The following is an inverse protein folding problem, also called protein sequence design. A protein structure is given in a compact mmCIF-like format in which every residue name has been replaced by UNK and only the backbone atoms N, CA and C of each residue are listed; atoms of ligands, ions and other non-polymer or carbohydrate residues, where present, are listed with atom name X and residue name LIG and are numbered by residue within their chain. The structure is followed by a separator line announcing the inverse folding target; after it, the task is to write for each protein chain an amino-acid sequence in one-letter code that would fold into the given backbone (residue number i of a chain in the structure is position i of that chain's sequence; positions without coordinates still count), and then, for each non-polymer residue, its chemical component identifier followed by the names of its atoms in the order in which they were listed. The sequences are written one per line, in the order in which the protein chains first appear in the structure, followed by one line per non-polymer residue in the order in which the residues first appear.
data_IF_874605037260
#
_entry.id   IF_874605037260
#
_cell.length_a   1.000
_cell.length_b   1.000
_cell.length_c   1.000
_cell.angle_alpha   90.00
_cell.angle_beta   90.00
_cell.angle_gamma   90.00
#
_symmetry.space_group_name_H-M   'P 1'
#
loop_
_entity.id
_entity.type
_entity.pdbx_description
1 polymer ?
#
# COMPACT_ATOMS: atom_id res chain seq x y z
N UNK A 1 23.66 2.94 -5.41
CA UNK A 1 22.77 3.01 -3.72
C UNK A 1 21.69 1.88 -3.54
N UNK A 2 22.58 0.87 -3.05
CA UNK A 2 21.00 -0.18 -2.84
C UNK A 2 19.99 0.22 -2.20
N UNK A 3 18.79 -0.02 -2.48
CA UNK A 3 17.64 0.15 -1.47
C UNK A 3 17.21 -0.79 -1.05
N UNK A 4 16.98 -0.87 0.30
CA UNK A 4 16.46 -1.49 1.36
C UNK A 4 15.13 -1.84 1.26
N UNK A 5 13.89 -3.04 0.71
CA UNK A 5 12.63 -3.23 0.55
C UNK A 5 12.37 -3.43 1.77
N UNK A 6 11.25 -2.86 2.47
CA UNK A 6 10.26 -3.60 3.22
C UNK A 6 8.92 -4.02 3.09
N UNK A 7 8.96 -5.36 3.02
CA UNK A 7 7.79 -6.22 3.38
C UNK A 7 6.53 -5.98 4.03
N UNK A 8 5.47 -5.34 3.85
CA UNK A 8 4.32 -5.28 4.69
C UNK A 8 3.37 -5.74 3.93
N UNK A 9 2.18 -6.12 5.20
CA UNK A 9 0.80 -6.95 4.73
C UNK A 9 -0.01 -6.33 4.38
N UNK A 10 -0.60 -6.12 3.00
CA UNK A 10 -2.50 -5.28 3.03
C UNK A 10 -3.34 -5.92 4.45
N UNK A 11 -3.67 -5.14 4.91
CA UNK A 11 -5.04 -5.27 6.28
C UNK A 11 -6.24 -4.55 5.34
N UNK A 12 -6.30 -3.41 4.28
CA UNK A 12 -7.41 -2.84 4.01
C UNK A 12 -7.56 -1.44 3.69
N UNK A 13 -8.61 -1.27 3.25
CA UNK A 13 -9.13 0.33 2.98
C UNK A 13 -9.92 1.13 3.72
N UNK A 14 -9.36 2.21 3.94
CA UNK A 14 -10.21 3.15 4.50
C UNK A 14 -10.54 4.55 4.10
N UNK A 15 -11.77 4.44 4.08
CA UNK A 15 -12.33 5.92 4.01
C UNK A 15 -12.07 7.15 4.48
N UNK A 16 -11.60 7.87 4.11
CA UNK A 16 -11.11 9.23 4.91
C UNK A 16 -12.65 10.09 4.85
N UNK A 17 -13.22 11.34 5.72
CA UNK A 17 -13.95 12.17 5.69
C UNK A 17 -14.20 12.51 5.05
N UNK A 18 -13.24 13.06 4.21
CA UNK A 18 -12.88 14.46 2.69
C UNK A 18 -13.13 13.24 1.52
N UNK A 19 -13.60 11.67 2.23
CA UNK A 19 -13.94 10.85 0.07
C UNK A 19 -12.31 10.52 -0.12
N UNK A 20 -11.02 10.93 0.49
CA UNK A 20 -10.03 10.05 0.04
C UNK A 20 -9.80 9.04 0.36
N UNK A 21 -8.95 7.44 0.06
CA UNK A 21 -9.06 6.23 0.58
C UNK A 21 -7.69 5.89 1.11
N UNK A 22 -7.16 5.36 1.94
CA UNK A 22 -6.26 5.25 2.37
C UNK A 22 -5.94 3.81 2.58
N UNK A 23 -4.62 3.46 2.30
CA UNK A 23 -4.31 1.68 2.27
C UNK A 23 -3.89 1.45 3.72
N UNK A 24 -4.58 0.39 4.76
CA UNK A 24 -4.47 0.19 6.00
C UNK A 24 -3.04 -0.48 5.71
N UNK A 25 -2.18 -1.15 6.16
CA UNK A 25 -1.06 -1.90 5.98
C UNK A 25 0.05 -2.31 7.41
N UNK A 26 0.23 -3.41 7.80
CA UNK A 26 0.82 -4.37 9.00
C UNK A 26 2.40 -4.16 8.68
N UNK A 27 3.41 -4.28 9.22
CA UNK A 27 5.02 -4.74 9.14
C UNK A 27 4.61 -5.90 9.36
N UNK A 28 5.47 -6.93 8.80
CA UNK A 28 5.35 -8.48 9.07
C UNK A 28 6.41 -8.71 10.06
N UNK A 29 7.30 -7.57 10.02
CA UNK A 29 8.50 -7.60 11.47
C UNK A 29 8.76 -6.17 11.87
N UNK A 30 9.79 -6.10 12.74
CA UNK A 30 10.16 -4.95 13.31
C UNK A 30 11.45 -4.74 12.49
N UNK A 31 11.01 -3.35 12.02
CA UNK A 31 12.55 -3.09 10.76
C UNK A 31 12.78 -1.57 11.83
N UNK A 32 14.29 -1.42 11.81
CA UNK A 32 14.81 -0.67 12.12
C UNK A 32 14.71 0.17 10.85
N UNK A 33 14.86 1.08 11.27
CA UNK A 33 14.76 2.63 10.28
C UNK A 33 16.73 2.95 10.14
N UNK A 34 17.46 3.14 9.59
CA UNK A 34 18.98 4.09 9.31
C UNK A 34 18.86 5.53 8.83
N UNK A 35 18.74 6.58 9.69
CA UNK A 35 18.98 7.80 9.27
C UNK A 35 19.91 7.98 7.81
N UNK A 36 19.11 8.76 6.76
CA UNK A 36 19.70 9.06 5.57
C UNK A 36 19.52 8.05 4.63
N UNK A 37 18.92 6.70 4.76
CA UNK A 37 18.75 5.74 4.06
C UNK A 37 17.25 6.03 3.74
N UNK A 38 17.61 5.50 2.25
CA UNK A 38 16.08 5.50 1.80
C UNK A 38 15.88 4.02 1.35
N UNK A 39 13.78 3.68 1.66
CA UNK A 39 13.76 2.82 1.55
C UNK A 39 12.90 2.35 0.69
N UNK A 40 12.34 0.98 0.31
CA UNK A 40 11.21 1.04 -0.79
C UNK A 40 9.81 0.03 0.57
N UNK A 41 8.83 0.68 0.50
CA UNK A 41 7.35 -0.32 1.04
C UNK A 41 7.00 -1.16 -0.23
N UNK A 42 7.24 -2.13 -0.29
CA UNK A 42 6.46 -3.16 -1.13
C UNK A 42 5.37 -3.71 -0.14
N UNK A 43 3.80 -3.50 -0.53
CA UNK A 43 3.13 -3.51 -0.20
C UNK A 43 2.30 -5.50 -0.89
N UNK A 44 2.56 -6.11 -0.11
CA UNK A 44 2.28 -7.56 -0.31
C UNK A 44 0.44 -7.86 -0.22
N UNK A 45 -0.21 -8.65 -1.08
CA UNK A 45 -0.98 -9.19 -0.73
C UNK A 45 -2.78 -8.28 -1.96
N UNK A 46 -1.68 -6.99 -2.23
CA UNK A 46 -2.79 -6.24 -3.08
C UNK A 46 -2.66 -6.79 -4.37
N UNK A 47 -3.52 -7.37 -4.76
CA UNK A 47 -3.46 -7.47 -6.11
C UNK A 47 -4.77 -6.91 -7.09
N UNK A 48 -4.04 -5.41 -7.82
CA UNK A 48 -4.62 -5.27 -8.86
C UNK A 48 -5.10 -5.02 -10.44
N UNK A 49 -6.05 -5.67 -10.39
CA UNK A 49 -6.87 -6.52 -11.82
C UNK A 49 -7.35 -5.19 -12.25
N UNK A 50 -6.18 -5.10 -13.73
CA UNK A 50 -6.91 -4.13 -14.52
C UNK A 50 -7.81 -4.23 -15.65
N UNK A 51 -8.42 -6.09 -15.78
CA UNK A 51 -9.32 -6.60 -16.46
C UNK A 51 -10.81 -5.96 -15.49
N UNK A 52 -10.82 -5.31 -14.69
CA UNK A 52 -12.65 -4.98 -13.99
C UNK A 52 -12.25 -3.56 -14.11
N UNK A 53 -12.15 -2.61 -14.97
CA UNK A 53 -13.03 -1.24 -14.95
C UNK A 53 -14.13 -1.00 -14.57
N UNK A 54 -14.69 -0.68 -13.20
CA UNK A 54 -15.84 -0.15 -12.81
C UNK A 54 -16.66 0.50 -14.07
N UNK A 55 -17.75 -0.37 -14.84
CA UNK A 55 -18.56 0.47 -15.42
C UNK A 55 -19.01 1.81 -14.49
N UNK A 56 -18.98 2.61 -14.86
CA UNK A 56 -19.78 4.20 -14.31
C UNK A 56 -21.10 3.92 -15.27
N UNK A 57 -22.25 3.01 -14.52
CA UNK A 57 -23.49 3.37 -15.14
C UNK A 57 -23.48 4.98 -14.73
N UNK A 58 -23.31 5.69 -15.48
CA UNK A 58 -24.75 6.85 -15.90
C UNK A 58 -25.86 6.45 -16.38
N UNK A 59 -26.89 6.60 -15.52
CA UNK A 59 -28.25 6.71 -15.76
C UNK A 59 -28.88 8.40 -16.05
#
# INVERSE_FOLDING_TARGET
MKVERIHVKFAGVEKSPDGQFSIIYIPENRQILLPGQRYEIILDGLSYDESKPKEKKEG
#
